data_IF_006824864615
#
_entry.id   IF_006824864615
#
_cell.length_a   1.000
_cell.length_b   1.000
_cell.length_c   1.000
_cell.angle_alpha   90.00
_cell.angle_beta   90.00
_cell.angle_gamma   90.00
#
_symmetry.space_group_name_H-M   'P 1'
#
loop_
_entity.id
_entity.type
_entity.pdbx_description
1 polymer ?
#
# COMPACT_ATOMS: atom_id res chain seq x y z
N UNK A 1 -1.04 56.70 -71.77
CA UNK A 1 -0.37 57.70 -70.95
C UNK A 1 -1.22 57.54 -69.55
N UNK A 2 -0.22 56.83 -68.75
CA UNK A 2 -0.82 56.55 -67.28
C UNK A 2 0.31 56.89 -66.53
N UNK A 3 -0.35 57.65 -65.53
CA UNK A 3 0.58 57.87 -64.18
C UNK A 3 0.57 56.87 -63.46
N UNK A 4 2.28 57.00 -62.99
CA UNK A 4 1.96 55.73 -61.78
C UNK A 4 2.23 56.84 -60.47
N UNK A 5 1.68 56.32 -59.24
CA UNK A 5 1.23 56.67 -58.08
C UNK A 5 2.49 56.01 -57.42
N UNK A 6 3.16 56.31 -56.63
CA UNK A 6 4.13 55.73 -55.88
C UNK A 6 3.63 55.80 -54.51
N UNK A 7 3.17 54.73 -53.69
CA UNK A 7 3.23 54.17 -52.31
C UNK A 7 4.33 55.34 -51.54
N UNK A 8 3.54 56.33 -50.02
CA UNK A 8 4.28 57.03 -49.63
C UNK A 8 4.22 56.09 -48.26
N UNK A 9 5.58 55.71 -47.74
CA UNK A 9 5.87 54.79 -46.39
C UNK A 9 5.46 55.86 -45.03
N UNK A 10 4.22 55.17 -44.55
CA UNK A 10 4.27 55.98 -43.25
C UNK A 10 4.86 55.41 -42.47
N UNK A 11 5.84 56.20 -41.56
CA UNK A 11 6.79 55.87 -40.76
C UNK A 11 5.82 55.69 -39.47
N UNK A 12 5.17 54.98 -38.78
CA UNK A 12 4.93 54.35 -37.69
C UNK A 12 6.28 54.93 -36.28
N UNK A 13 5.79 56.10 -35.47
CA UNK A 13 6.43 56.52 -34.30
C UNK A 13 6.21 55.58 -33.49
N UNK A 14 6.97 54.60 -33.22
CA UNK A 14 6.88 53.36 -31.94
C UNK A 14 6.86 54.45 -30.54
N UNK A 15 5.67 55.04 -29.88
CA UNK A 15 5.62 55.47 -28.58
C UNK A 15 6.62 54.22 -27.60
N UNK A 16 7.31 54.73 -26.88
CA UNK A 16 7.85 54.06 -26.09
C UNK A 16 6.76 54.00 -24.61
N UNK A 17 6.62 52.76 -24.83
CA UNK A 17 5.68 51.97 -23.61
C UNK A 17 6.90 51.70 -22.59
N UNK A 18 6.98 52.67 -21.61
CA UNK A 18 8.02 51.97 -20.34
C UNK A 18 7.31 50.67 -20.10
N UNK A 19 8.02 49.84 -20.13
CA UNK A 19 7.83 48.74 -19.34
C UNK A 19 7.79 48.79 -17.61
N UNK A 20 6.88 49.10 -17.05
CA UNK A 20 7.35 48.60 -15.91
C UNK A 20 7.38 47.35 -15.18
N UNK A 21 8.19 47.24 -14.90
CA UNK A 21 8.43 45.92 -14.20
C UNK A 21 8.03 46.36 -13.23
N UNK A 22 6.87 45.13 -12.74
CA UNK A 22 6.15 44.79 -11.68
C UNK A 22 7.04 43.82 -10.91
N UNK A 23 7.77 43.68 -10.22
CA UNK A 23 8.75 43.53 -9.24
C UNK A 23 7.65 43.11 -8.08
N UNK A 24 7.14 41.55 -8.02
CA UNK A 24 6.46 41.44 -7.21
C UNK A 24 7.19 41.74 -6.31
N UNK A 25 7.13 42.08 -4.64
CA UNK A 25 8.13 41.96 -3.67
C UNK A 25 7.61 40.22 -3.29
N UNK A 26 8.95 39.72 -3.32
CA UNK A 26 9.39 38.53 -2.15
C UNK A 26 9.15 39.39 -0.93
N UNK A 27 8.05 38.94 0.05
CA UNK A 27 8.26 38.89 0.89
C UNK A 27 8.52 37.72 1.63
N UNK A 28 9.81 38.18 2.27
CA UNK A 28 10.46 37.03 2.81
C UNK A 28 9.93 37.15 4.75
N UNK A 29 8.33 36.67 4.77
CA UNK A 29 8.33 35.63 6.07
C UNK A 29 9.03 34.92 6.66
N UNK A 30 9.46 35.38 7.85
CA UNK A 30 10.06 34.49 8.83
C UNK A 30 9.36 32.95 9.06
N UNK A 31 10.03 31.72 8.10
CA UNK A 31 9.66 30.39 8.15
C UNK A 31 9.94 29.68 9.53
N UNK A 32 10.45 30.58 10.49
CA UNK A 32 10.60 30.24 11.80
C UNK A 32 9.00 30.42 12.67
N UNK A 33 8.10 31.17 11.86
CA UNK A 33 6.68 31.38 13.48
C UNK A 33 5.91 30.05 12.51
N UNK A 34 5.89 29.67 11.11
CA UNK A 34 4.52 28.83 10.84
C UNK A 34 5.14 27.28 11.50
N UNK A 35 4.40 26.85 12.76
CA UNK A 35 5.03 25.25 13.09
C UNK A 35 3.47 24.81 12.53
N UNK A 36 3.72 23.62 11.77
CA UNK A 36 2.30 22.97 11.20
C UNK A 36 2.00 22.18 11.88
N UNK A 37 1.00 22.39 12.97
CA UNK A 37 0.37 21.49 14.23
C UNK A 37 -1.09 20.53 13.53
N UNK A 38 -0.06 19.73 12.34
CA UNK A 38 -0.82 18.56 11.88
C UNK A 38 -0.82 17.64 12.46
N UNK A 39 -1.83 17.00 12.91
CA UNK A 39 -2.24 15.65 13.39
C UNK A 39 -2.54 14.85 12.35
N UNK A 40 -1.80 13.25 12.49
CA UNK A 40 -1.84 12.46 11.72
C UNK A 40 -2.41 11.00 12.39
N UNK A 41 -3.45 10.54 12.21
CA UNK A 41 -3.65 9.27 12.71
C UNK A 41 -4.30 7.91 11.34
N UNK A 42 -3.66 7.12 12.20
CA UNK A 42 -3.62 5.57 11.10
C UNK A 42 -4.55 5.04 11.76
N UNK A 43 -5.72 4.20 10.27
CA UNK A 43 -6.76 4.03 10.74
C UNK A 43 -6.49 2.26 10.37
N UNK A 44 -6.94 1.07 10.47
CA UNK A 44 -6.60 -0.24 10.00
C UNK A 44 -7.98 -0.81 10.03
N UNK A 45 -8.30 -1.66 9.30
CA UNK A 45 -8.81 -2.82 8.58
C UNK A 45 -8.76 -3.83 8.02
N UNK A 46 -9.04 -5.04 8.20
CA UNK A 46 -9.04 -6.57 7.13
C UNK A 46 -10.18 -6.93 6.73
N UNK A 47 -10.14 -7.20 5.70
CA UNK A 47 -11.18 -7.26 4.86
C UNK A 47 -10.72 -9.19 4.88
N UNK A 48 -11.26 -10.01 5.85
CA UNK A 48 -11.38 -11.45 5.67
C UNK A 48 -11.74 -12.10 4.06
N UNK A 49 -12.41 -11.46 3.49
CA UNK A 49 -13.02 -12.47 2.13
C UNK A 49 -12.42 -12.08 1.45
N UNK A 50 -11.66 -10.67 1.50
CA UNK A 50 -10.52 -10.67 0.31
C UNK A 50 -9.09 -10.79 0.84
N UNK A 51 -8.77 -11.38 1.98
CA UNK A 51 -7.56 -11.19 2.97
C UNK A 51 -6.72 -10.13 2.50
N UNK A 52 -7.32 -8.65 3.11
CA UNK A 52 -7.20 -7.71 2.66
C UNK A 52 -6.98 -6.70 3.65
N UNK A 53 -5.72 -5.89 3.81
CA UNK A 53 -5.35 -5.24 4.97
C UNK A 53 -5.50 -3.65 4.43
N UNK A 54 -6.26 -3.03 4.59
CA UNK A 54 -6.80 -1.34 4.11
C UNK A 54 -6.13 -0.66 5.90
N UNK A 55 -5.29 0.48 5.28
CA UNK A 55 -4.65 1.49 5.98
C UNK A 55 -5.04 2.89 5.40
N UNK A 56 -5.87 3.09 5.64
CA UNK A 56 -5.96 5.13 5.48
C UNK A 56 -5.17 5.81 6.58
N UNK A 57 -4.49 6.53 5.83
CA UNK A 57 -3.39 7.69 6.88
C UNK A 57 -4.56 9.06 6.94
N UNK A 58 -5.03 9.23 7.96
CA UNK A 58 -5.58 10.56 7.88
C UNK A 58 -5.10 11.82 8.82
N UNK A 59 -5.12 13.02 8.21
CA UNK A 59 -4.51 14.38 9.25
C UNK A 59 -5.84 15.26 9.17
N UNK A 60 -5.31 15.36 10.25
CA UNK A 60 -6.16 16.72 10.61
C UNK A 60 -5.14 17.81 11.29
N UNK A 61 -6.03 19.16 11.04
CA UNK A 61 -5.34 20.46 11.34
C UNK A 61 -4.40 20.65 10.25
N UNK A 62 -4.27 20.35 9.04
CA UNK A 62 -2.73 20.48 8.32
C UNK A 62 -3.85 22.26 7.23
N UNK A 63 -2.53 22.73 7.57
CA UNK A 63 -3.03 24.11 6.19
C UNK A 63 -1.76 24.51 5.70
N UNK A 64 -2.10 24.70 4.52
CA UNK A 64 -0.75 25.36 3.54
C UNK A 64 -0.28 24.14 2.92
N UNK A 65 -0.81 22.58 2.98
CA UNK A 65 0.31 21.99 2.44
C UNK A 65 0.38 21.29 0.94
N UNK A 66 1.22 21.56 0.39
CA UNK A 66 1.67 21.21 -0.45
C UNK A 66 2.38 20.01 -1.14
N UNK A 67 3.03 19.33 0.04
CA UNK A 67 3.47 17.85 -0.58
C UNK A 67 3.67 17.00 0.90
N UNK A 68 3.62 15.82 0.85
CA UNK A 68 3.56 14.73 1.70
C UNK A 68 4.68 14.02 1.60
N UNK A 69 5.59 13.76 2.29
CA UNK A 69 6.56 12.58 1.51
C UNK A 69 6.24 11.38 3.44
N UNK A 70 5.42 9.97 3.01
CA UNK A 70 4.76 9.60 3.78
C UNK A 70 5.81 8.21 3.79
N UNK A 71 6.86 7.41 4.78
CA UNK A 71 7.12 5.98 5.25
C UNK A 71 6.46 5.14 5.82
N UNK A 72 6.62 3.69 5.03
CA UNK A 72 6.08 3.08 5.93
C UNK A 72 6.34 1.88 6.01
N UNK A 73 6.86 0.87 7.39
CA UNK A 73 7.79 0.06 7.45
C UNK A 73 6.03 -1.35 7.58
N UNK A 74 6.64 -2.80 7.00
CA UNK A 74 5.87 -3.54 7.02
C UNK A 74 6.31 -4.88 6.94
N UNK A 75 6.28 -6.05 7.58
CA UNK A 75 6.45 -7.20 7.44
C UNK A 75 6.18 -7.76 5.61
N UNK A 76 7.35 -8.14 5.02
CA UNK A 76 6.90 -8.51 3.48
C UNK A 76 6.08 -10.03 3.61
N UNK A 77 7.10 -10.80 4.73
CA UNK A 77 6.58 -11.99 4.56
C UNK A 77 5.25 -12.70 5.21
N UNK A 78 4.68 -11.47 5.11
CA UNK A 78 2.71 -11.54 6.09
C UNK A 78 2.18 -10.86 5.33
N UNK A 79 2.81 -9.30 4.39
CA UNK A 79 2.12 -9.05 4.02
C UNK A 79 2.57 -8.59 2.61
N UNK A 80 1.91 -8.52 1.19
CA UNK A 80 2.52 -7.80 0.33
C UNK A 80 1.92 -6.37 -0.14
N UNK A 81 2.67 -5.25 -0.56
CA UNK A 81 2.12 -4.09 -1.01
C UNK A 81 2.12 -4.45 -2.77
N UNK A 82 1.23 -3.52 -3.17
CA UNK A 82 1.32 -3.46 -4.45
C UNK A 82 1.14 -1.51 -4.99
N UNK A 83 1.82 -1.70 -6.19
CA UNK A 83 1.51 0.08 -6.31
C UNK A 83 0.29 1.05 -6.80
N UNK A 84 -0.52 0.07 -7.58
CA UNK A 84 -1.44 -0.05 -8.22
C UNK A 84 -2.86 0.23 -6.56
N UNK A 85 -2.29 -0.04 -5.72
CA UNK A 85 -3.24 -0.39 -4.62
C UNK A 85 -2.83 1.07 -3.56
N UNK A 86 -1.98 1.74 -3.74
CA UNK A 86 -1.73 2.89 -3.18
C UNK A 86 -2.11 4.07 -3.76
N UNK A 87 -3.52 4.67 -3.05
CA UNK A 87 -4.37 5.58 -3.78
C UNK A 87 -3.64 7.28 -2.86
N UNK A 88 -3.75 8.37 -3.44
CA UNK A 88 -4.36 9.60 -2.90
C UNK A 88 -5.67 9.35 -2.31
N UNK A 89 -5.85 9.59 -0.86
CA UNK A 89 -6.71 9.96 -0.43
C UNK A 89 -7.67 11.42 -0.68
N UNK A 90 -8.87 11.80 0.10
CA UNK A 90 -9.76 12.56 -0.51
C UNK A 90 -9.29 14.22 -0.23
N UNK A 91 -8.10 14.29 1.13
CA UNK A 91 -7.31 15.75 1.05
C UNK A 91 -6.96 16.12 0.18
N UNK A 92 -6.73 15.76 -0.92
CA UNK A 92 -5.95 16.63 -1.88
C UNK A 92 -6.87 16.85 -3.44
N UNK A 93 -8.55 16.06 -2.78
CA UNK A 93 -9.31 17.13 -3.57
C UNK A 93 -9.08 16.86 -5.19
N UNK A 94 -8.21 15.28 -5.84
CA UNK A 94 -7.90 15.15 -6.89
C UNK A 94 -7.11 15.99 -7.66
N UNK A 95 -6.22 16.76 -6.84
CA UNK A 95 -5.09 18.09 -7.26
C UNK A 95 -3.67 17.37 -7.10
N UNK A 96 -3.40 16.02 -6.79
CA UNK A 96 -2.24 15.69 -6.68
C UNK A 96 -1.13 14.49 -7.54
N UNK A 97 -0.47 14.77 -7.36
CA UNK A 97 0.62 13.87 -8.38
C UNK A 97 0.85 13.24 -7.17
N UNK A 98 1.40 11.62 -7.47
CA UNK A 98 1.56 10.57 -6.70
C UNK A 98 2.68 10.19 -7.09
N UNK A 99 3.56 9.68 -6.44
CA UNK A 99 4.94 8.73 -6.83
C UNK A 99 5.57 8.05 -5.37
N UNK A 100 5.27 6.72 -6.01
CA UNK A 100 5.43 5.80 -4.77
C UNK A 100 6.85 4.56 -4.90
N UNK A 101 7.45 4.07 -4.13
CA UNK A 101 8.82 3.12 -3.95
C UNK A 101 8.57 2.18 -3.04
N UNK A 102 7.95 1.00 -3.47
CA UNK A 102 7.87 -0.01 -3.01
C UNK A 102 9.26 -0.95 -2.95
N UNK A 103 10.08 -1.54 -1.69
CA UNK A 103 10.71 -2.12 -1.06
C UNK A 103 10.39 -3.18 -1.09
N UNK A 104 9.75 -4.45 -1.45
CA UNK A 104 9.51 -5.54 -1.13
C UNK A 104 10.47 -6.33 -0.29
N UNK A 105 11.85 -6.41 -0.18
CA UNK A 105 12.87 -7.14 -0.26
C UNK A 105 12.73 -6.61 1.70
N UNK A 106 12.83 -5.21 1.90
CA UNK A 106 13.21 -4.65 2.56
C UNK A 106 11.71 -4.19 3.10
N UNK A 107 10.92 -4.54 3.02
CA UNK A 107 9.53 -3.76 3.98
C UNK A 107 9.20 -2.90 4.11
N UNK A 108 9.35 -2.30 2.94
CA UNK A 108 9.24 -0.74 2.87
C UNK A 108 8.33 0.11 1.81
N UNK A 109 7.67 0.83 2.33
CA UNK A 109 6.70 2.20 1.06
C UNK A 109 7.15 3.58 1.43
N UNK A 110 7.78 4.21 0.43
CA UNK A 110 8.38 5.67 0.61
C UNK A 110 6.97 6.32 -0.28
N UNK A 111 5.84 6.89 0.14
CA UNK A 111 5.20 7.92 -1.43
C UNK A 111 5.64 8.96 -1.16
N UNK A 112 5.50 9.92 -2.13
CA UNK A 112 5.40 11.58 -2.23
C UNK A 112 4.42 12.19 -3.13
N UNK A 113 3.74 12.65 -2.32
CA UNK A 113 2.31 13.04 -3.15
C UNK A 113 2.73 15.02 -3.15
N UNK A 114 2.54 15.35 -4.46
CA UNK A 114 2.53 17.17 -4.55
C UNK A 114 1.37 17.36 -5.27
N UNK A 115 1.67 18.82 -5.01
CA UNK A 115 0.40 19.92 -5.35
C UNK A 115 0.53 21.21 -6.06
N UNK A 116 0.84 21.80 -7.12
CA UNK A 116 0.57 23.11 -7.64
C UNK A 116 0.40 24.19 -6.62
N UNK A 117 -0.18 23.98 -6.16
CA UNK A 117 -1.36 24.76 -5.22
C UNK A 117 -1.28 24.26 -3.73
N UNK A 118 -1.25 24.83 -2.71
CA UNK A 118 -1.54 24.88 -1.33
C UNK A 118 -3.10 24.04 -1.05
N UNK A 119 -3.16 23.36 -0.82
CA UNK A 119 -4.86 22.41 -0.38
C UNK A 119 -5.74 23.08 0.71
N UNK A 120 -6.45 23.25 0.12
CA UNK A 120 -7.60 24.18 1.15
C UNK A 120 -8.64 22.86 1.65
N UNK A 121 -8.16 22.03 2.15
CA UNK A 121 -8.63 20.97 3.16
C UNK A 121 -8.05 21.21 4.31
N UNK A 122 -8.55 20.60 5.20
CA UNK A 122 -7.81 21.30 6.48
C UNK A 122 -7.72 19.73 7.20
N UNK A 123 -8.74 18.63 6.60
CA UNK A 123 -8.71 16.98 7.10
C UNK A 123 -8.90 16.24 6.30
N UNK A 124 -8.74 15.24 6.01
CA UNK A 124 -9.49 13.87 5.55
C UNK A 124 -8.06 12.70 5.45
N UNK A 125 -8.17 11.79 4.20
CA UNK A 125 -7.48 10.86 3.94
C UNK A 125 -6.48 11.26 3.10
N UNK A 126 -5.44 11.40 3.62
CA UNK A 126 -4.13 11.78 2.98
C UNK A 126 -3.48 10.72 1.96
N UNK A 127 -3.47 9.26 2.51
CA UNK A 127 -3.47 7.97 1.11
C UNK A 127 -3.74 7.00 1.93
N UNK A 128 -4.65 6.44 0.95
CA UNK A 128 -5.31 4.94 1.44
C UNK A 128 -3.89 3.80 0.86
N UNK A 129 -3.42 3.11 1.47
CA UNK A 129 -3.00 1.76 1.21
C UNK A 129 -3.22 0.69 1.59
N UNK A 130 -3.97 -0.63 0.29
CA UNK A 130 -4.38 -1.69 0.36
C UNK A 130 -3.09 -2.55 0.23
N UNK A 131 -2.62 -3.63 1.50
CA UNK A 131 -2.16 -4.68 1.46
C UNK A 131 -2.75 -6.22 1.24
N UNK A 132 -2.00 -7.04 0.36
CA UNK A 132 -2.40 -8.63 0.27
C UNK A 132 -1.94 -9.77 1.11
N UNK A 133 -2.79 -10.26 2.01
CA UNK A 133 -2.10 -11.10 3.00
C UNK A 133 -1.15 -12.43 2.15
N UNK A 134 -0.67 -12.47 2.83
CA UNK A 134 0.60 -14.13 2.01
C UNK A 134 -0.05 -15.43 2.56
N UNK A 135 -0.44 -16.16 1.53
CA UNK A 135 -0.86 -16.99 1.54
C UNK A 135 -0.66 -18.23 2.86
N UNK A 136 1.17 -18.31 3.17
CA UNK A 136 1.80 -18.92 4.12
C UNK A 136 1.80 -18.83 5.33
N UNK A 137 1.37 -17.42 5.56
CA UNK A 137 1.24 -17.12 6.79
C UNK A 137 0.86 -18.45 7.85
N UNK A 138 1.16 -18.90 8.69
CA UNK A 138 0.72 -19.66 9.77
C UNK A 138 0.23 -19.10 10.54
N UNK A 139 0.29 -17.97 10.94
CA UNK A 139 -0.58 -17.39 12.21
C UNK A 139 -1.00 -16.08 11.92
N UNK A 140 -2.59 -15.94 10.79
CA UNK A 140 -3.27 -14.80 10.37
C UNK A 140 -2.89 -14.02 11.79
N UNK A 141 -2.48 -12.52 11.21
CA UNK A 141 -2.62 -11.64 12.81
C UNK A 141 -2.02 -10.82 13.22
N UNK A 142 -0.59 -10.80 12.97
CA UNK A 142 0.64 -10.46 13.62
C UNK A 142 1.51 -9.65 12.48
N UNK A 143 1.28 -8.83 11.41
CA UNK A 143 1.98 -7.96 10.63
C UNK A 143 2.04 -6.54 11.66
N UNK A 144 2.73 -6.45 12.18
CA UNK A 144 2.97 -4.89 12.85
C UNK A 144 3.35 -3.80 11.15
N UNK A 145 2.12 -3.34 10.96
CA UNK A 145 2.17 -2.46 10.03
C UNK A 145 2.77 -0.68 10.74
N UNK A 146 4.35 -0.21 10.36
CA UNK A 146 4.22 0.98 11.45
C UNK A 146 4.44 2.33 9.99
N UNK A 147 3.54 3.24 10.05
CA UNK A 147 4.42 4.23 9.98
C UNK A 147 5.72 4.89 10.26
N UNK A 148 6.32 4.85 10.05
CA UNK A 148 7.72 5.77 10.61
C UNK A 148 7.35 7.15 10.43
N UNK A 149 7.37 7.62 8.99
CA UNK A 149 7.20 9.11 9.10
C UNK A 149 6.79 9.62 7.80
N UNK A 150 5.80 10.97 8.55
CA UNK A 150 5.05 11.81 7.80
C UNK A 150 5.78 12.99 7.54
N UNK A 151 5.97 13.44 6.50
CA UNK A 151 6.62 14.97 6.22
C UNK A 151 6.15 15.69 5.69
N UNK A 152 5.47 17.03 6.00
CA UNK A 152 5.07 18.03 5.19
C UNK A 152 5.72 19.22 4.72
N UNK A 153 5.82 19.19 3.54
CA UNK A 153 6.61 20.44 2.69
C UNK A 153 8.06 20.77 3.34
N UNK A 154 8.42 21.55 4.30
CA UNK A 154 9.61 21.77 5.08
C UNK A 154 9.15 21.24 6.26
N UNK A 155 8.89 20.93 6.70
CA UNK A 155 8.05 20.43 8.10
C UNK A 155 8.28 18.86 8.30
N UNK A 156 8.90 18.29 9.36
CA UNK A 156 8.70 17.32 9.95
C UNK A 156 7.32 16.64 10.58
N UNK A 157 7.04 15.78 10.62
CA UNK A 157 5.75 15.38 12.03
C UNK A 157 5.99 14.18 11.92
N UNK A 158 7.12 14.16 13.25
CA UNK A 158 7.47 12.54 13.23
C UNK A 158 6.17 11.77 13.91
N UNK A 159 6.19 10.59 13.35
CA UNK A 159 5.06 10.19 14.13
C UNK A 159 5.19 8.34 13.32
N UNK A 160 5.48 7.75 15.07
CA UNK A 160 5.42 6.05 14.93
C UNK A 160 3.94 5.64 15.58
N UNK A 161 3.37 5.12 14.33
CA UNK A 161 2.25 4.42 14.87
C UNK A 161 2.59 3.09 14.70
N UNK A 162 2.53 1.99 15.66
CA UNK A 162 2.40 0.85 15.41
C UNK A 162 0.54 0.61 15.45
N UNK A 163 0.08 0.15 14.13
CA UNK A 163 -1.36 -0.19 14.37
C UNK A 163 -1.73 -1.23 14.74
N UNK A 164 -2.20 -1.77 16.23
CA UNK A 164 -2.74 -2.93 16.96
C UNK A 164 -3.98 -3.73 15.97
N UNK A 165 -3.51 -5.08 15.03
CA UNK A 165 -4.82 -5.89 14.85
C UNK A 165 -5.88 -6.46 15.83
N UNK A 166 -6.87 -5.91 16.34
CA UNK A 166 -8.15 -6.22 16.39
C UNK A 166 -8.54 -7.18 15.94
N UNK A 167 -8.29 -8.54 15.79
CA UNK A 167 -9.83 -9.44 15.34
C UNK A 167 -10.46 -9.70 16.49
N UNK A 168 -11.57 -9.62 16.61
CA UNK A 168 -12.47 -10.18 17.00
C UNK A 168 -12.66 -12.04 16.46
N UNK A 169 -12.39 -12.44 17.02
CA UNK A 169 -12.78 -13.98 16.67
C UNK A 169 -14.10 -13.80 16.52
N UNK A 170 -14.23 -14.12 15.03
CA UNK A 170 -15.50 -14.91 14.28
C UNK A 170 -15.92 -16.19 16.16
N UNK A 171 -16.84 -15.96 16.70
CA UNK A 171 -17.28 -16.74 17.39
C UNK A 171 -17.94 -18.06 15.91
N UNK A 172 -17.63 -18.98 15.61
CA UNK A 172 -18.50 -19.28 14.61
C UNK A 172 -20.02 -20.26 15.81
N UNK A 173 -21.08 -19.43 15.09
CA UNK A 173 -21.93 -20.21 15.68
C UNK A 173 -22.08 -21.50 15.47
N UNK A 174 -21.73 -22.06 16.57
CA UNK A 174 -21.91 -23.55 16.83
C UNK A 174 -23.78 -23.89 16.71
N UNK A 175 -24.05 -23.80 15.96
CA UNK A 175 -25.65 -23.95 16.04
C UNK A 175 -25.92 -25.08 15.33
N UNK A 176 -26.13 -25.76 15.66
CA UNK A 176 -27.29 -27.03 15.40
C UNK A 176 -27.25 -27.53 14.48
N UNK A 177 -26.41 -28.98 13.97
CA UNK A 177 -26.75 -30.37 13.86
C UNK A 177 -27.79 -31.03 14.45
N UNK A 178 -28.53 -30.56 14.45
CA UNK A 178 -30.06 -30.99 15.43
C UNK A 178 -30.85 -31.24 14.56
N UNK A 179 -31.48 -32.43 14.12
CA UNK A 179 -32.54 -33.17 13.98
C UNK A 179 -33.20 -32.45 11.96
N UNK A 180 -33.23 -33.34 11.30
CA UNK A 180 -33.77 -34.19 10.69
C UNK A 180 -33.38 -35.96 10.35
N UNK A 181 -34.54 -36.29 11.29
CA UNK A 181 -34.58 -38.12 11.09
C UNK A 181 -35.41 -38.04 12.14
N UNK A 182 -37.10 -38.06 11.36
CA UNK A 182 -37.90 -38.46 11.83
C UNK A 182 -38.53 -39.23 10.68
N UNK A 183 -38.14 -40.71 10.72
CA UNK A 183 -37.98 -42.44 9.79
C UNK A 183 -38.63 -43.04 11.04
N UNK A 184 -39.47 -43.13 11.68
CA UNK A 184 -40.11 -44.25 12.74
C UNK A 184 -39.71 -45.61 11.46
N UNK A 185 -38.52 -46.83 11.96
CA UNK A 185 -38.84 -48.03 11.26
C UNK A 185 -38.65 -49.03 13.08
N UNK A 186 -39.86 -49.72 13.55
CA UNK A 186 -39.34 -50.83 14.59
C UNK A 186 -38.40 -51.48 13.77
N UNK A 187 -37.72 -52.16 14.32
CA UNK A 187 -37.50 -53.39 14.48
C UNK A 187 -36.48 -54.10 15.45
N UNK A 188 -36.89 -54.99 16.38
CA UNK A 188 -36.52 -55.95 17.04
C UNK A 188 -35.93 -56.32 16.42
N UNK A 189 -34.74 -57.15 16.95
CA UNK A 189 -33.30 -58.23 16.51
C UNK A 189 -31.92 -57.58 16.48
N UNK A 190 -31.22 -58.20 18.17
CA UNK A 190 -30.36 -58.68 17.97
C UNK A 190 -28.58 -57.84 17.76
N UNK A 191 -28.03 -57.66 19.17
CA UNK A 191 -26.75 -56.98 18.64
C UNK A 191 -25.53 -58.00 18.97
N UNK A 192 -25.08 -58.32 17.58
CA UNK A 192 -23.87 -58.56 17.59
C UNK A 192 -22.19 -57.38 17.42
N UNK A 193 -21.80 -57.50 18.59
CA UNK A 193 -20.71 -57.15 19.36
C UNK A 193 -19.42 -57.21 17.90
N UNK A 194 -19.07 -56.91 17.23
CA UNK A 194 -18.08 -56.81 15.68
C UNK A 194 -17.19 -55.76 16.58
N UNK A 195 -15.30 -55.87 16.50
CA UNK A 195 -14.51 -55.47 17.02
C UNK A 195 -14.68 -54.06 15.92
N UNK A 196 -13.93 -53.16 17.50
CA UNK A 196 -13.68 -52.08 17.33
C UNK A 196 -11.97 -51.89 16.69
N UNK A 197 -11.69 -53.10 15.80
CA UNK A 197 -10.54 -51.97 14.82
C UNK A 197 -10.31 -51.43 13.88
N UNK A 198 -10.33 -49.98 13.01
CA UNK A 198 -10.34 -49.94 12.11
C UNK A 198 -9.31 -50.22 11.12
N UNK A 199 -9.12 -50.91 9.88
CA UNK A 199 -8.41 -51.69 8.70
C UNK A 199 -7.66 -50.34 8.18
N UNK A 200 -7.73 -49.25 8.82
CA UNK A 200 -6.86 -48.43 8.10
C UNK A 200 -5.73 -47.70 8.48
N UNK A 201 -4.68 -47.74 9.78
CA UNK A 201 -3.91 -47.98 10.45
C UNK A 201 -2.38 -48.72 9.76
N UNK A 202 -2.19 -49.04 8.97
CA UNK A 202 -0.92 -49.80 8.38
C UNK A 202 -0.53 -49.45 6.98
N UNK A 203 -1.43 -48.48 6.86
CA UNK A 203 -0.92 -47.95 4.92
C UNK A 203 -0.46 -46.73 5.02
N UNK A 204 0.43 -45.86 6.09
CA UNK A 204 0.35 -44.45 6.56
C UNK A 204 1.82 -45.00 6.89
N UNK A 205 2.65 -45.91 7.21
CA UNK A 205 4.11 -46.30 7.45
C UNK A 205 5.16 -46.74 6.16
N UNK A 206 4.47 -46.69 4.49
CA UNK A 206 5.16 -47.12 3.56
C UNK A 206 5.81 -46.21 3.22
N UNK A 207 6.02 -44.99 3.39
CA UNK A 207 6.11 -43.74 2.30
C UNK A 207 7.38 -43.15 2.94
N UNK A 208 8.17 -43.51 4.19
CA UNK A 208 9.09 -43.66 4.86
C UNK A 208 10.73 -44.13 4.76
N UNK A 209 11.02 -44.74 3.71
CA UNK A 209 12.10 -45.22 3.26
C UNK A 209 12.65 -44.31 2.43
N UNK A 210 14.11 -43.73 2.97
CA UNK A 210 15.20 -43.11 2.27
C UNK A 210 15.52 -43.55 1.12
N UNK A 211 15.19 -43.28 0.01
CA UNK A 211 16.15 -43.54 -1.79
C UNK A 211 17.71 -43.39 -1.38
N UNK A 212 18.34 -44.44 -1.47
CA UNK A 212 19.41 -44.58 -1.72
C UNK A 212 20.28 -43.31 -2.82
N UNK A 213 21.41 -42.82 -2.08
CA UNK A 213 22.43 -42.13 -2.95
C UNK A 213 22.88 -42.56 -4.14
N UNK A 214 22.65 -41.86 -5.33
CA UNK A 214 23.52 -42.12 -6.57
C UNK A 214 24.74 -41.41 -6.37
N UNK A 215 26.43 -41.57 -6.34
CA UNK A 215 27.71 -40.98 -6.43
C UNK A 215 27.98 -41.37 -7.74
N UNK A 216 27.34 -40.56 -8.80
CA UNK A 216 28.52 -40.43 -9.43
C UNK A 216 27.65 -39.26 -11.00
N UNK A 217 28.30 -37.95 -10.74
CA UNK A 217 28.67 -37.42 -12.23
C UNK A 217 29.07 -36.41 -12.04
N UNK A 218 30.28 -36.36 -12.21
CA UNK A 218 31.93 -35.99 -12.75
C UNK A 218 31.83 -34.56 -13.21
N UNK A 219 32.49 -33.45 -12.56
CA UNK A 219 33.05 -32.37 -13.25
C UNK A 219 33.02 -32.43 -14.88
N UNK A 220 32.80 -30.84 -15.25
CA UNK A 220 33.53 -30.17 -16.37
C UNK A 220 32.54 -28.78 -16.35
N UNK A 221 32.42 -27.52 -16.62
CA UNK A 221 33.29 -26.82 -17.50
C UNK A 221 33.69 -26.15 -16.18
N UNK A 222 34.94 -25.66 -16.56
CA UNK A 222 35.72 -24.25 -16.30
C UNK A 222 35.53 -23.07 -18.36
N UNK A 223 35.24 -21.88 -18.67
CA UNK A 223 35.51 -21.61 -19.75
C UNK A 223 34.04 -20.22 -20.22
N UNK A 224 33.99 -18.97 -20.89
CA UNK A 224 35.45 -18.53 -20.59
C UNK A 224 34.63 -17.29 -20.53
N UNK A 225 35.67 -15.76 -20.38
CA UNK A 225 35.83 -14.73 -20.25
C UNK A 225 35.68 -14.27 -21.95
N UNK A 226 34.84 -13.53 -22.54
CA UNK A 226 35.35 -12.34 -23.86
C UNK A 226 34.59 -10.68 -23.55
N UNK A 227 35.71 -10.24 -22.98
CA UNK A 227 35.46 -8.75 -23.41
C UNK A 227 35.28 -8.51 -25.09
N UNK A 228 34.99 -7.44 -25.67
CA UNK A 228 34.41 -7.42 -27.08
C UNK A 228 33.34 -6.20 -27.23
N UNK A 229 34.20 -5.00 -27.25
CA UNK A 229 34.54 -3.66 -27.86
C UNK A 229 33.27 -2.96 -27.79
#
# INVERSE_FOLDING_TARGET
>A
MHRGGMPRFSIFSIRGTRMAVQTRRLAAERLESRRLLATVSVEQSFDESARELRLPLRVENAQDVRAAEIRIEYDPNVVRAEEWKVEPGEFWNGRVSLSVNIDQDAGTITAFLFTAEPVAATAGDLIRIDFQEEACVSQPGAAPITVSHVHFDERAAALSVTAPMDRQPVLQPFSQLADSSSRRIDHSGDLPMGPLRPDRVDALMASWLPSERDPDETVRNFGTISDGN
#
